data_IF_527871812868
#
_entry.id   IF_527871812868
#
_cell.length_a   1.000
_cell.length_b   1.000
_cell.length_c   1.000
_cell.angle_alpha   90.00
_cell.angle_beta   90.00
_cell.angle_gamma   90.00
#
_symmetry.space_group_name_H-M   'P 1'
#
loop_
_entity.id
_entity.type
_entity.pdbx_description
1 polymer ?
#
# COMPACT_ATOMS: atom_id res chain seq x y z
N UNK A 1 -17.85 -3.57 27.91
CA UNK A 1 -16.68 -4.04 27.24
C UNK A 1 -15.95 -3.46 26.42
N UNK A 2 -14.90 -3.67 26.26
CA UNK A 2 -14.06 -3.09 25.48
C UNK A 2 -14.01 -3.55 24.25
N UNK A 3 -14.12 -2.55 23.40
CA UNK A 3 -14.15 -2.13 21.91
C UNK A 3 -13.39 -2.71 21.11
N UNK A 4 -12.97 -3.09 20.10
CA UNK A 4 -11.18 -3.12 19.31
C UNK A 4 -11.09 -2.00 18.89
N UNK A 5 -9.47 -1.91 19.18
CA UNK A 5 -9.38 -0.68 18.81
C UNK A 5 -9.12 -0.57 17.17
N UNK A 6 -8.78 -1.39 16.47
CA UNK A 6 -9.44 -1.53 14.80
C UNK A 6 -9.82 -2.95 14.50
N UNK A 7 -10.84 -2.20 13.59
CA UNK A 7 -12.04 -3.36 12.46
C UNK A 7 -11.43 -3.32 10.97
N UNK A 8 -10.55 -2.84 10.83
CA UNK A 8 -10.48 -2.05 9.51
C UNK A 8 -8.88 -1.79 9.15
N UNK A 9 -7.95 -2.40 8.49
CA UNK A 9 -6.96 -2.40 7.97
C UNK A 9 -6.85 -1.95 6.26
N UNK A 10 -6.07 -0.84 6.37
CA UNK A 10 -5.32 -0.84 4.48
C UNK A 10 -3.81 -0.62 4.40
N UNK A 11 -3.59 -1.82 3.68
CA UNK A 11 -2.52 -1.86 3.68
C UNK A 11 -2.07 -1.38 2.40
N UNK A 12 -0.58 -0.45 1.95
CA UNK A 12 0.07 0.16 0.46
C UNK A 12 0.81 -0.73 0.33
N UNK A 13 0.53 -0.73 -1.25
CA UNK A 13 1.26 -1.85 -2.25
C UNK A 13 1.58 -1.26 -2.76
N UNK A 14 2.89 -1.31 -3.20
CA UNK A 14 3.83 -0.34 -3.97
C UNK A 14 5.13 -1.12 -4.72
N UNK A 15 4.65 -2.60 -4.85
CA UNK A 15 5.61 -3.33 -5.43
C UNK A 15 6.75 -4.04 -5.13
N UNK A 16 7.19 -3.36 -3.99
CA UNK A 16 8.20 -3.68 -3.19
C UNK A 16 7.63 -4.85 -2.13
N UNK A 17 9.20 -5.70 -2.44
CA UNK A 17 9.11 -6.65 -1.22
C UNK A 17 8.62 -6.10 0.32
N UNK A 18 9.05 -5.29 0.72
CA UNK A 18 8.36 -4.87 2.11
C UNK A 18 7.09 -4.14 1.92
N UNK A 19 6.40 -3.85 0.84
CA UNK A 19 4.81 -3.79 0.74
C UNK A 19 4.01 -5.08 0.66
N UNK A 20 4.97 -6.27 0.28
CA UNK A 20 4.34 -7.32 0.35
C UNK A 20 4.03 -8.04 1.74
N UNK A 21 5.45 -7.72 2.40
CA UNK A 21 5.47 -8.33 3.85
C UNK A 21 4.84 -7.32 4.88
N UNK A 22 4.64 -6.21 4.33
CA UNK A 22 3.48 -5.92 5.26
C UNK A 22 2.10 -5.81 5.03
N UNK A 23 1.56 -6.70 3.87
CA UNK A 23 0.52 -7.54 3.38
C UNK A 23 0.42 -8.73 4.00
N UNK A 24 1.80 -9.73 4.26
CA UNK A 24 1.55 -10.67 5.07
C UNK A 24 1.18 -10.75 6.37
N UNK A 25 1.68 -9.71 6.95
CA UNK A 25 1.50 -9.00 8.46
C UNK A 25 0.07 -8.54 8.33
N UNK A 26 -0.35 -7.94 7.43
CA UNK A 26 -1.91 -7.28 7.52
C UNK A 26 -2.54 -8.59 7.32
N UNK A 27 -2.52 -9.52 6.58
CA UNK A 27 -2.98 -10.55 6.71
C UNK A 27 -3.08 -11.92 8.20
N UNK A 28 -1.94 -11.71 8.61
CA UNK A 28 -2.06 -12.37 10.06
C UNK A 28 -2.29 -11.71 11.05
N UNK A 29 -2.33 -9.88 10.97
CA UNK A 29 -3.64 -9.65 11.48
C UNK A 29 -4.94 -9.79 11.52
N UNK A 30 -5.66 -9.55 9.88
CA UNK A 30 -6.74 -9.76 9.66
C UNK A 30 -7.50 -11.13 10.60
N UNK A 31 -6.61 -11.89 10.29
CA UNK A 31 -7.14 -13.40 10.68
C UNK A 31 -7.29 -13.57 12.48
N UNK A 32 -6.11 -12.96 12.88
CA UNK A 32 -5.67 -13.18 14.61
C UNK A 32 -6.90 -12.08 15.34
N UNK A 33 -7.47 -10.85 14.81
CA UNK A 33 -7.99 -9.90 15.12
C UNK A 33 -9.28 -9.77 15.00
N UNK A 34 -9.90 -10.65 13.80
CA UNK A 34 -10.99 -10.82 13.20
C UNK A 34 -11.50 -9.32 12.63
N UNK A 35 -10.45 -8.61 11.80
CA UNK A 35 -10.61 -7.36 10.93
C UNK A 35 -10.53 -7.25 9.87
N UNK A 36 -11.53 -6.38 8.99
CA UNK A 36 -11.11 -6.50 7.62
C UNK A 36 -10.06 -5.89 7.12
N UNK A 37 -9.75 -6.36 5.53
CA UNK A 37 -8.22 -5.51 4.96
C UNK A 37 -8.33 -5.34 4.08
N UNK A 38 -8.25 -4.44 3.38
CA UNK A 38 -8.20 -3.88 2.04
C UNK A 38 -6.75 -3.51 1.55
N UNK A 39 -6.17 -3.19 0.37
CA UNK A 39 -5.01 -3.57 0.07
C UNK A 39 -5.02 -2.41 -1.37
N UNK A 40 -4.04 -0.96 -0.89
CA UNK A 40 -3.89 0.22 -2.29
C UNK A 40 -2.94 -0.03 -2.87
N UNK A 41 -2.72 -0.18 -4.25
CA UNK A 41 -2.27 0.58 -5.18
C UNK A 41 -2.27 1.97 -6.00
N UNK A 42 -1.23 2.57 -5.82
CA UNK A 42 -1.65 4.05 -6.12
C UNK A 42 -0.57 4.56 -7.54
N UNK A 43 -0.59 4.52 -8.33
CA UNK A 43 -0.09 4.78 -9.38
C UNK A 43 0.25 6.54 -9.52
N UNK A 44 1.70 6.39 -9.67
CA UNK A 44 2.17 7.61 -8.98
C UNK A 44 1.94 8.65 -10.42
N UNK A 45 0.98 9.19 -10.76
CA UNK A 45 0.77 10.30 -11.80
C UNK A 45 0.76 11.43 -11.74
N UNK A 46 1.39 12.08 -10.27
CA UNK A 46 1.66 13.17 -9.96
C UNK A 46 2.87 13.77 -10.10
N UNK A 47 3.80 12.82 -9.79
CA UNK A 47 5.33 12.68 -10.38
C UNK A 47 5.83 12.74 -11.68
N UNK A 48 4.65 11.61 -12.64
CA UNK A 48 4.97 11.19 -13.75
C UNK A 48 4.63 13.12 -14.47
N UNK A 49 3.62 13.68 -14.03
CA UNK A 49 3.41 14.79 -14.60
C UNK A 49 4.28 15.97 -14.02
N UNK A 50 4.95 15.95 -13.06
CA UNK A 50 6.27 16.75 -12.72
C UNK A 50 7.33 16.39 -13.46
N UNK A 51 7.53 15.08 -13.99
CA UNK A 51 8.90 14.76 -15.06
C UNK A 51 8.37 15.18 -16.48
N UNK A 52 7.17 15.39 -16.80
CA UNK A 52 6.47 15.46 -18.18
C UNK A 52 6.82 17.29 -18.10
N UNK A 53 6.35 17.72 -17.22
CA UNK A 53 6.59 19.46 -17.02
C UNK A 53 7.88 19.77 -17.51
N UNK A 54 8.83 18.94 -16.42
CA UNK A 54 10.24 19.86 -16.30
C UNK A 54 10.87 18.81 -17.95
N UNK A 55 10.31 18.15 -18.62
CA UNK A 55 11.07 17.88 -20.22
C UNK A 55 11.69 16.23 -20.04
N UNK A 56 11.98 15.80 -18.71
CA UNK A 56 12.48 14.51 -18.56
C UNK A 56 11.92 13.83 -19.28
N UNK A 57 10.43 14.00 -19.54
CA UNK A 57 9.66 13.23 -20.38
C UNK A 57 8.81 13.73 -21.30
N UNK A 58 8.91 12.77 -22.72
CA UNK A 58 7.72 13.50 -23.36
C UNK A 58 6.29 12.76 -23.68
N UNK A 59 5.51 13.55 -23.94
CA UNK A 59 4.06 13.04 -23.21
C UNK A 59 3.64 11.59 -23.86
N UNK A 60 4.04 10.89 -24.54
CA UNK A 60 4.02 9.52 -25.08
C UNK A 60 4.92 8.58 -24.24
N UNK A 61 6.20 8.65 -24.01
CA UNK A 61 6.71 7.99 -22.64
C UNK A 61 5.89 8.06 -21.33
N UNK A 62 5.65 8.86 -21.01
CA UNK A 62 4.72 9.36 -19.84
C UNK A 62 3.49 8.64 -19.49
N UNK A 63 2.79 8.23 -21.05
CA UNK A 63 1.83 7.66 -20.80
C UNK A 63 1.99 6.18 -21.43
N UNK A 64 3.10 6.07 -21.65
CA UNK A 64 3.55 4.36 -21.60
C UNK A 64 3.76 3.62 -20.43
N UNK A 65 4.58 5.00 -19.58
CA UNK A 65 4.91 4.44 -18.30
C UNK A 65 3.99 4.40 -17.15
N UNK A 66 2.66 5.35 -17.49
CA UNK A 66 1.69 5.31 -16.19
C UNK A 66 0.49 3.89 -17.26
N UNK A 67 0.93 3.22 -17.73
CA UNK A 67 -0.23 2.33 -18.32
C UNK A 67 0.76 0.79 -17.59
N UNK A 68 2.11 0.66 -18.10
CA UNK A 68 3.09 -0.01 -17.36
C UNK A 68 2.70 -0.03 -15.83
N UNK A 69 2.65 1.17 -15.25
CA UNK A 69 2.50 1.19 -13.79
C UNK A 69 1.28 0.84 -13.26
N UNK A 70 0.30 1.00 -14.06
CA UNK A 70 -0.79 0.43 -13.76
C UNK A 70 -1.09 -0.50 -13.82
N UNK A 71 -0.53 -2.04 -14.92
CA UNK A 71 -0.63 -3.08 -15.42
C UNK A 71 0.14 -3.70 -14.25
N UNK A 72 1.19 -3.04 -13.49
CA UNK A 72 1.62 -3.50 -12.61
C UNK A 72 1.14 -3.84 -11.34
N UNK A 73 0.42 -2.45 -10.77
CA UNK A 73 -0.11 -2.20 -10.12
C UNK A 73 -1.43 -3.54 -9.51
N UNK A 74 -2.04 -3.89 -11.09
CA UNK A 74 -3.24 -4.86 -10.85
C UNK A 74 -2.54 -6.43 -10.77
N UNK A 75 -1.60 -7.11 -11.58
CA UNK A 75 -0.55 -7.68 -10.86
C UNK A 75 -0.01 -7.54 -9.39
N UNK A 76 0.30 -6.66 -9.04
CA UNK A 76 0.57 -6.62 -7.80
C UNK A 76 -0.64 -7.13 -6.40
N UNK A 77 -2.20 -5.96 -6.72
CA UNK A 77 -3.28 -6.28 -6.50
C UNK A 77 -3.28 -7.55 -6.32
N UNK A 78 -3.37 -7.88 -7.21
CA UNK A 78 -3.93 -9.25 -7.22
C UNK A 78 -3.18 -11.14 -6.73
N UNK A 79 -1.70 -10.40 -6.66
CA UNK A 79 -0.94 -11.31 -5.78
C UNK A 79 -1.12 -11.32 -4.42
N UNK A 80 -1.62 -10.49 -3.62
CA UNK A 80 -1.58 -9.88 -3.02
C UNK A 80 -2.87 -10.66 -2.52
N UNK A 81 -4.10 -9.96 -3.38
CA UNK A 81 -5.66 -10.73 -2.97
C UNK A 81 -5.70 -12.35 -2.75
N UNK A 82 -4.22 -12.74 -3.45
CA UNK A 82 -4.41 -14.20 -3.18
C UNK A 82 -3.48 -15.11 -2.65
N UNK A 83 -2.56 -14.26 -1.82
CA UNK A 83 -1.90 -14.11 -0.56
C UNK A 83 -2.93 -14.39 0.85
N UNK A 84 -3.92 -13.36 0.22
CA UNK A 84 -4.92 -13.34 1.23
C UNK A 84 -6.06 -14.47 1.31
N UNK A 85 -6.40 -15.18 0.44
CA UNK A 85 -6.93 -16.10 -0.42
C UNK A 85 -6.34 -17.10 0.48
N UNK A 86 -5.37 -17.68 -0.11
CA UNK A 86 -4.40 -18.90 0.92
C UNK A 86 -4.67 -19.03 2.48
N UNK A 87 -4.77 -17.88 3.13
CA UNK A 87 -5.01 -18.04 4.41
C UNK A 87 -6.56 -17.54 4.79
N UNK A 88 -7.51 -18.10 3.67
CA UNK A 88 -8.75 -17.78 4.04
C UNK A 88 -9.16 -16.51 4.41
N UNK A 89 -8.95 -15.11 3.88
CA UNK A 89 -8.86 -14.00 4.70
C UNK A 89 -9.26 -13.49 2.72
N UNK A 90 -10.94 -12.71 2.70
CA UNK A 90 -11.12 -12.07 1.47
C UNK A 90 -11.12 -10.88 1.68
N UNK A 91 -10.22 -9.83 0.84
CA UNK A 91 -9.58 -9.02 0.69
C UNK A 91 -10.41 -7.72 -0.27
N UNK A 92 -10.26 -6.79 0.07
CA UNK A 92 -10.92 -5.38 -1.30
C UNK A 92 -9.72 -4.89 -1.62
N UNK A 93 -9.35 -5.10 -3.20
CA UNK A 93 -8.48 -4.07 -3.58
C UNK A 93 -8.66 -3.12 -4.27
N UNK A 94 -8.05 -2.01 -4.55
CA UNK A 94 -8.10 -0.04 -5.05
C UNK A 94 -7.05 0.01 -5.85
N UNK A 95 -6.90 0.08 -6.66
CA UNK A 95 -6.34 0.75 -7.67
C UNK A 95 -6.74 2.50 -8.29
N UNK A 96 -5.82 3.55 -7.81
CA UNK A 96 -5.84 4.78 -7.60
C UNK A 96 -4.71 5.43 -8.56
N UNK A 97 -5.06 6.33 -8.86
CA UNK A 97 -4.29 7.35 -9.35
C UNK A 97 -3.87 9.10 -9.17
N UNK A 98 -2.71 9.23 -8.85
CA UNK A 98 -2.53 10.58 -8.33
C UNK A 98 -1.32 10.93 -8.09
N UNK A 99 -0.89 11.67 -6.26
CA UNK A 99 -0.71 11.20 -5.50
C UNK A 99 -0.52 10.54 -4.59
N UNK A 100 0.64 9.64 -4.47
CA UNK A 100 0.25 8.51 -3.60
C UNK A 100 0.26 8.85 -2.15
N UNK A 101 0.68 9.89 -1.27
CA UNK A 101 0.40 10.56 -0.15
C UNK A 101 -1.52 10.02 0.04
N UNK A 102 -1.80 11.75 -1.12
CA UNK A 102 -3.18 11.93 -0.79
C UNK A 102 -3.81 11.08 -1.35
N UNK A 103 -3.99 10.11 -2.34
CA UNK A 103 -4.82 8.81 -2.49
C UNK A 103 -5.10 7.82 -1.37
N UNK A 104 -3.87 7.62 -0.95
CA UNK A 104 -4.34 6.76 0.70
C UNK A 104 -4.75 7.20 1.45
N UNK A 105 -4.51 8.54 2.23
CA UNK A 105 -5.23 9.03 2.98
C UNK A 105 -6.78 9.35 2.53
N UNK A 106 -7.16 9.38 1.51
CA UNK A 106 -8.63 9.79 1.04
C UNK A 106 -9.02 8.43 0.60
N UNK A 107 -8.55 7.48 0.62
CA UNK A 107 -8.80 6.14 0.34
C UNK A 107 -9.33 5.96 1.86
N UNK A 108 -8.40 5.72 2.78
CA UNK A 108 -8.26 5.44 3.92
C UNK A 108 -9.69 5.72 4.86
N UNK A 109 -9.84 7.32 4.39
CA UNK A 109 -11.37 8.07 5.18
C UNK A 109 -12.41 7.50 4.31
N UNK A 110 -12.31 7.98 3.31
CA UNK A 110 -14.13 7.07 2.92
C UNK A 110 -13.68 5.57 3.01
N UNK A 111 -13.65 4.81 3.41
CA UNK A 111 -13.23 3.49 3.57
C UNK A 111 -13.28 3.17 5.15
N UNK A 112 -13.37 4.28 5.58
CA UNK A 112 -13.24 4.65 7.33
C UNK A 112 -12.37 3.14 8.35
N UNK A 113 -10.81 3.33 7.46
CA UNK A 113 -9.89 2.71 8.01
C UNK A 113 -9.79 3.12 9.23
N UNK A 114 -9.15 2.04 9.97
CA UNK A 114 -9.15 2.15 11.37
C UNK A 114 -7.32 2.25 11.49
N UNK A 115 -6.58 1.86 10.57
CA UNK A 115 -4.80 1.37 10.66
C UNK A 115 -4.21 1.25 9.47
N UNK A 116 -3.77 2.37 8.77
CA UNK A 116 -2.82 1.76 7.73
C UNK A 116 -1.65 1.16 7.87
N UNK A 117 -1.02 -0.02 7.35
CA UNK A 117 0.01 -0.39 7.51
C UNK A 117 0.93 -0.07 5.76
N UNK A 118 2.25 -0.08 6.30
CA UNK A 118 3.11 0.20 5.59
C UNK A 118 4.73 -0.48 5.96
N UNK A 119 5.00 -1.07 4.48
CA UNK A 119 6.15 -1.69 4.50
C UNK A 119 7.62 -0.63 5.08
N UNK A 120 8.69 -1.65 5.59
CA UNK A 120 9.17 -0.48 5.79
C UNK A 120 10.58 0.06 4.82
N UNK A 121 10.86 1.41 4.59
CA UNK A 121 11.76 1.66 3.58
C UNK A 121 12.77 1.11 3.49
N UNK A 122 13.18 0.79 1.91
CA UNK A 122 14.52 -0.01 2.05
C UNK A 122 15.57 1.47 1.41
N UNK A 123 16.59 1.33 1.95
CA UNK A 123 17.71 2.27 1.74
C UNK A 123 17.79 2.46 0.28
N UNK A 124 17.03 2.81 -0.77
CA UNK A 124 17.02 2.95 -1.88
C UNK A 124 17.76 4.56 -2.82
N UNK A 125 18.28 4.82 -3.92
CA UNK A 125 19.09 5.59 -4.15
C UNK A 125 17.76 6.67 -4.25
N UNK A 126 16.64 6.15 -4.60
CA UNK A 126 15.20 7.19 -4.74
C UNK A 126 14.33 7.23 -3.57
N UNK A 127 15.17 7.41 -2.39
CA UNK A 127 15.09 7.26 -1.50
C UNK A 127 13.79 9.03 -1.15
N UNK A 128 14.10 9.52 -1.95
CA UNK A 128 13.27 11.03 -1.07
C UNK A 128 11.99 11.07 -1.71
N UNK A 129 11.50 10.70 -2.65
CA UNK A 129 10.21 9.85 -3.03
C UNK A 129 9.44 9.22 -2.08
N UNK A 130 9.85 8.02 -1.95
CA UNK A 130 8.84 7.01 -0.84
C UNK A 130 9.15 7.59 0.69
N UNK A 131 10.00 8.24 0.91
CA UNK A 131 10.10 8.36 2.55
C UNK A 131 8.98 10.14 2.41
N UNK A 132 9.13 10.79 1.51
CA UNK A 132 8.41 11.93 1.72
C UNK A 132 6.83 11.47 1.43
N UNK A 133 6.48 10.38 1.12
CA UNK A 133 5.24 9.64 0.77
C UNK A 133 4.55 9.09 1.77
N UNK A 134 5.21 8.54 2.70
CA UNK A 134 5.19 7.94 4.28
C UNK A 134 5.08 8.89 5.05
N UNK A 135 6.20 9.86 5.03
CA UNK A 135 5.94 11.42 5.86
C UNK A 135 4.69 12.11 5.63
N UNK A 136 4.37 12.00 4.33
CA UNK A 136 2.89 12.79 4.43
C UNK A 136 1.85 11.72 4.95
N UNK A 137 1.59 10.71 4.84
CA UNK A 137 0.69 9.43 4.92
C UNK A 137 0.64 9.75 6.38
N UNK A 138 1.60 9.99 7.50
CA UNK A 138 1.49 9.74 9.07
C UNK A 138 1.21 10.80 9.04
N UNK A 139 1.36 12.34 8.53
CA UNK A 139 1.12 13.37 8.83
C UNK A 139 -0.27 13.78 8.74
N UNK A 140 -1.00 13.18 7.74
CA UNK A 140 -2.29 13.44 7.32
C UNK A 140 -3.32 12.31 7.55
N UNK A 141 -3.02 11.13 7.52
CA UNK A 141 -4.01 9.94 8.22
C UNK A 141 -4.63 10.55 9.55
N UNK A 142 -6.05 10.18 9.24
CA UNK A 142 -6.79 10.57 10.12
C UNK A 142 -6.78 9.37 11.31
N UNK A 143 -6.31 8.12 10.73
CA UNK A 143 -6.28 6.93 11.92
C UNK A 143 -4.55 6.93 12.09
N UNK A 144 -4.52 5.35 13.31
CA UNK A 144 -3.05 5.30 13.45
C UNK A 144 -2.16 4.71 12.00
N UNK A 145 -1.08 4.53 12.31
CA UNK A 145 0.08 4.07 10.88
C UNK A 145 0.57 3.47 11.78
N UNK A 146 1.07 2.01 11.42
CA UNK A 146 1.90 1.06 11.38
C UNK A 146 3.12 0.80 9.99
N UNK A 147 4.16 0.90 10.92
CA UNK A 147 5.66 0.94 9.72
C UNK A 147 5.94 -0.44 10.56
N UNK A 148 5.35 -1.62 9.26
CA UNK A 148 6.30 -3.48 9.63
C UNK A 148 7.84 -3.44 9.38
N UNK A 149 8.30 -3.88 10.32
CA UNK A 149 10.13 -3.76 10.65
C UNK A 149 9.93 -5.08 11.21
N UNK A 150 9.91 -5.98 10.41
CA UNK A 150 9.45 -7.71 10.25
C UNK A 150 10.50 -8.54 10.07
N UNK A 151 11.29 -9.22 10.37
CA UNK A 151 12.65 -10.13 9.70
C UNK A 151 11.74 -11.23 9.40
N UNK A 152 10.96 -11.78 10.00
CA UNK A 152 10.53 -13.23 10.01
C UNK A 152 9.05 -13.48 9.28
N UNK A 153 8.34 -12.20 8.93
CA UNK A 153 6.71 -12.51 8.41
C UNK A 153 6.49 -13.29 7.38
N UNK A 154 7.50 -13.61 6.80
CA UNK A 154 7.19 -14.42 5.53
C UNK A 154 7.23 -15.83 5.96
N UNK A 155 7.86 -16.15 7.26
CA UNK A 155 8.01 -17.59 7.81
C UNK A 155 6.56 -17.75 8.76
N UNK A 156 6.01 -16.50 9.26
CA UNK A 156 5.05 -16.71 10.10
C UNK A 156 4.04 -16.65 9.42
N UNK A 157 4.06 -15.65 8.37
CA UNK A 157 2.96 -16.19 7.17
C UNK A 157 2.39 -17.79 5.96
N UNK A 158 3.80 -18.07 6.38
CA UNK A 158 3.83 -20.07 5.44
C UNK A 158 2.93 -20.82 6.73
N UNK A 159 3.67 -20.33 8.34
CA UNK A 159 3.09 -21.34 9.22
C UNK A 159 2.07 -20.87 9.72
N UNK A 160 0.85 -19.64 9.10
CA UNK A 160 -0.55 -19.51 10.10
C UNK A 160 -1.82 -20.46 8.90
#
# INVERSE_FOLDING_TARGET
MIKPLFNSILVVINGSEASIQAAQYGILMARLYRCDMKAIYVVDTATLKELTISKFFVTEESLDYENSLTEDGKRYLSYVENLAKAKGIKIETELRKGSVWSEVVNFASESKTDLILLGEHQHNENKDVITSSYKEIISHAGCSVLVVRKNNIEQLYKMA
#
